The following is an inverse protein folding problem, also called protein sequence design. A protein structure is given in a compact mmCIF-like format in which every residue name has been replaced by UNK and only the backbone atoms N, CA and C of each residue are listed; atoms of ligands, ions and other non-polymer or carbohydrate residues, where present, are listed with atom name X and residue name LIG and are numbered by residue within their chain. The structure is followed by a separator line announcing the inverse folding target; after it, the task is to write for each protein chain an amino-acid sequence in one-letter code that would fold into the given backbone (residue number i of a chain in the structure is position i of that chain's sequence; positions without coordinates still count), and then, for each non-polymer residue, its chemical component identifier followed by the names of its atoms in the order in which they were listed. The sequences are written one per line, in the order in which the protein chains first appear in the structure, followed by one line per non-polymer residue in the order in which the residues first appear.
data_IF_230177625045
#
_entry.id   IF_230177625045
#
_cell.length_a   1.000
_cell.length_b   1.000
_cell.length_c   1.000
_cell.angle_alpha   90.00
_cell.angle_beta   90.00
_cell.angle_gamma   90.00
#
_symmetry.space_group_name_H-M   'P 1'
#
loop_
_entity.id
_entity.type
_entity.pdbx_description
1 polymer ?
#
# COMPACT_ATOMS: atom_id res chain seq x y z
N UNK A 1 1.82 18.80 -14.43
CA UNK A 1 1.65 17.97 -14.21
C UNK A 1 0.33 18.19 -12.67
N UNK A 2 -0.18 17.80 -12.94
CA UNK A 2 -1.67 18.36 -11.22
C UNK A 2 -0.70 17.67 -10.19
N UNK A 3 -0.56 18.57 -9.21
CA UNK A 3 0.28 17.96 -8.19
C UNK A 3 -1.28 17.13 -7.40
N UNK A 4 -0.11 15.78 -6.78
CA UNK A 4 -1.11 14.66 -6.83
C UNK A 4 -1.97 14.57 -5.28
N UNK A 5 -3.14 14.87 -4.84
CA UNK A 5 -3.82 15.39 -4.26
C UNK A 5 -3.65 13.56 -3.31
N UNK A 6 -2.77 13.73 -2.02
CA UNK A 6 -2.19 12.59 -1.51
C UNK A 6 -3.78 12.13 -0.21
N UNK A 7 -4.64 12.99 0.03
CA UNK A 7 -5.64 12.76 0.57
C UNK A 7 -6.67 12.22 -0.18
N UNK A 8 -6.52 12.21 -1.21
CA UNK A 8 -7.45 11.34 -2.32
C UNK A 8 -7.39 10.52 -2.29
N UNK A 9 -5.64 10.51 -2.59
CA UNK A 9 -5.16 8.90 -2.79
C UNK A 9 -5.11 7.92 -1.79
N UNK A 10 -5.06 8.30 -0.45
CA UNK A 10 -5.07 7.37 0.63
C UNK A 10 -6.61 7.45 0.83
N UNK A 11 -7.53 8.10 0.28
CA UNK A 11 -8.83 7.73 0.68
C UNK A 11 -9.23 6.45 -0.46
N UNK A 12 -8.17 6.44 -1.65
CA UNK A 12 -9.04 5.24 -2.43
C UNK A 12 -8.43 4.04 -2.39
N UNK A 13 -6.87 3.86 -1.58
CA UNK A 13 -6.60 2.80 -0.94
C UNK A 13 -6.84 2.44 0.36
N UNK A 14 -7.79 3.59 0.74
CA UNK A 14 -8.59 2.88 2.54
C UNK A 14 -9.67 2.08 1.59
N UNK A 15 -10.77 2.72 0.63
CA UNK A 15 -11.77 1.89 -0.18
C UNK A 15 -11.17 0.47 -0.59
N UNK A 16 -10.19 0.12 -1.17
CA UNK A 16 -9.92 -0.73 -1.86
C UNK A 16 -9.22 -1.78 -0.50
N UNK A 17 -8.74 -1.69 0.39
CA UNK A 17 -8.32 -2.15 1.71
C UNK A 17 -9.61 -2.57 2.42
N UNK A 18 -10.68 -1.74 2.70
CA UNK A 18 -11.87 -1.92 2.64
C UNK A 18 -13.01 -3.26 1.67
N UNK A 19 -12.61 -3.05 0.72
CA UNK A 19 -13.41 -4.21 -0.09
C UNK A 19 -12.60 -5.15 -0.28
N UNK A 20 -11.60 -5.50 0.07
CA UNK A 20 -10.54 -6.61 0.28
C UNK A 20 -10.60 -6.82 1.71
N UNK A 21 -11.47 -6.72 2.85
CA UNK A 21 -12.05 -7.09 4.28
C UNK A 21 -10.58 -6.95 5.01
N UNK A 22 -9.73 -5.68 5.14
CA UNK A 22 -8.43 -5.58 5.06
C UNK A 22 -8.41 -4.66 5.96
N UNK A 23 -7.47 -4.59 7.57
CA UNK A 23 -7.64 -3.62 8.42
C UNK A 23 -6.60 -2.81 7.90
N UNK A 24 -6.52 -1.71 8.44
CA UNK A 24 -5.21 -0.84 8.35
C UNK A 24 -5.06 -0.77 9.78
N UNK A 25 -3.75 -0.53 10.13
CA UNK A 25 -3.51 0.20 11.66
C UNK A 25 -2.70 1.74 11.37
N UNK A 26 -2.68 2.49 12.05
CA UNK A 26 -1.67 3.32 12.02
C UNK A 26 -1.14 3.13 13.36
N UNK A 27 0.37 2.62 13.63
CA UNK A 27 1.41 3.02 14.89
C UNK A 27 2.59 3.58 14.90
N UNK A 28 3.42 3.55 15.89
CA UNK A 28 4.73 3.23 16.21
C UNK A 28 5.27 2.13 15.26
N UNK A 29 5.94 1.90 14.85
CA UNK A 29 6.98 1.14 13.59
C UNK A 29 7.82 0.93 14.22
N UNK A 30 8.84 0.37 15.04
CA UNK A 30 10.08 0.13 15.18
C UNK A 30 10.63 -0.77 14.36
N UNK A 31 11.56 -0.19 13.41
CA UNK A 31 12.52 -1.02 11.59
C UNK A 31 11.51 -0.77 10.46
N UNK A 32 10.32 -0.44 10.61
CA UNK A 32 9.84 -0.67 9.44
C UNK A 32 8.41 0.23 9.02
N UNK A 33 8.44 0.92 8.10
CA UNK A 33 7.44 1.86 7.49
C UNK A 33 6.30 1.47 7.41
N UNK A 34 6.16 -0.04 6.90
CA UNK A 34 4.73 -0.80 6.91
C UNK A 34 4.86 -2.19 6.55
N UNK A 35 3.82 -2.85 7.20
CA UNK A 35 4.12 -4.55 7.39
C UNK A 35 2.81 -5.24 7.06
N UNK A 36 2.69 -6.08 5.84
CA UNK A 36 1.20 -7.40 5.93
C UNK A 36 1.23 -8.14 6.61
N UNK A 37 0.26 -8.68 7.54
CA UNK A 37 0.41 -9.96 8.44
C UNK A 37 -1.17 -10.18 8.16
N UNK A 38 -1.22 -11.46 7.41
CA UNK A 38 -2.47 -11.65 7.69
C UNK A 38 -3.67 -10.91 6.57
N UNK A 39 -4.51 -10.51 6.91
CA UNK A 39 -5.53 -9.57 6.86
C UNK A 39 -5.02 -7.97 7.14
N UNK A 40 -4.95 -7.69 8.03
CA UNK A 40 -3.86 -6.30 8.11
C UNK A 40 -2.34 -5.93 8.26
N UNK A 41 -2.81 -4.38 7.75
CA UNK A 41 -1.62 -3.79 7.21
C UNK A 41 -1.09 -2.55 8.66
N UNK A 42 -0.11 -3.12 8.63
CA UNK A 42 0.57 -1.90 9.49
C UNK A 42 1.06 -0.64 9.19
N UNK A 43 1.06 0.59 9.52
CA UNK A 43 2.16 1.53 8.94
C UNK A 43 2.29 2.47 9.80
N UNK A 44 3.36 2.84 10.18
CA UNK A 44 4.18 4.01 10.96
C UNK A 44 3.45 5.18 10.77
N UNK A 45 3.08 6.15 11.91
CA UNK A 45 2.26 7.44 11.66
C UNK A 45 3.47 8.16 11.61
N UNK A 46 4.82 7.56 11.93
CA UNK A 46 5.59 9.13 11.44
C UNK A 46 6.17 9.21 10.12
N UNK A 47 5.53 9.88 9.32
CA UNK A 47 5.84 9.84 7.72
C UNK A 47 4.90 11.00 7.15
N UNK A 48 5.27 11.56 6.11
CA UNK A 48 4.40 12.44 5.38
C UNK A 48 3.39 11.36 4.75
N UNK A 49 2.47 11.78 4.11
CA UNK A 49 1.47 11.74 3.80
C UNK A 49 1.45 11.00 2.26
N UNK A 50 2.69 11.09 1.50
CA UNK A 50 3.00 10.58 0.21
C UNK A 50 3.70 9.51 0.65
N UNK A 51 4.50 9.32 1.67
CA UNK A 51 5.16 8.07 2.16
C UNK A 51 4.17 7.08 2.59
N UNK A 52 3.48 7.58 3.40
CA UNK A 52 2.25 6.31 3.89
C UNK A 52 1.46 5.84 2.34
N UNK A 53 1.12 6.76 1.84
CA UNK A 53 0.24 6.09 0.56
C UNK A 53 1.05 5.17 -0.44
N UNK A 54 2.54 5.20 -0.80
CA UNK A 54 3.46 4.30 -0.94
C UNK A 54 3.76 2.93 -0.43
N UNK A 55 3.83 3.34 0.56
CA UNK A 55 3.86 1.99 1.93
C UNK A 55 2.47 1.51 2.05
N UNK A 56 1.17 1.76 2.01
CA UNK A 56 0.11 1.19 1.93
C UNK A 56 0.16 0.24 0.45
N UNK A 57 0.21 1.42 -0.49
CA UNK A 57 0.07 0.62 -2.26
C UNK A 57 1.41 0.08 -1.83
N UNK A 58 1.95 0.00 -1.22
CA UNK A 58 3.25 -1.67 -1.48
C UNK A 58 2.70 -2.99 -0.66
N UNK A 59 2.19 -2.10 0.52
CA UNK A 59 2.20 -3.69 1.13
C UNK A 59 0.44 -4.18 0.90
N UNK A 60 -0.43 -3.46 0.44
CA UNK A 60 -1.09 -3.83 -0.27
C UNK A 60 -1.31 -4.87 -1.76
N UNK A 61 -0.13 -4.33 -2.47
CA UNK A 61 0.40 -4.83 -3.60
C UNK A 61 0.60 -6.35 -2.96
N UNK A 62 1.46 -6.50 -2.10
CA UNK A 62 2.05 -7.72 -1.13
C UNK A 62 1.01 -8.83 -1.12
N UNK A 63 -0.57 -7.78 -0.84
CA UNK A 63 -1.49 -8.62 -0.18
C UNK A 63 -2.61 -9.09 -1.67
N UNK A 64 -2.13 -8.82 -2.95
CA UNK A 64 -2.65 -9.22 -3.79
C UNK A 64 -1.98 -10.32 -4.38
N UNK A 65 -0.26 -10.40 -4.58
CA UNK A 65 0.28 -11.09 -5.20
C UNK A 65 0.99 -12.22 -4.44
N UNK A 66 0.74 -12.12 -2.99
CA UNK A 66 1.30 -13.19 -2.32
C UNK A 66 0.93 -13.89 -1.68
N UNK A 67 -0.61 -13.50 -1.39
CA UNK A 67 -1.67 -13.78 -0.34
C UNK A 67 -1.44 -15.41 0.00
N UNK A 68 -1.24 -16.33 -1.05
CA UNK A 68 -0.79 -17.96 -0.74
C UNK A 68 0.14 -18.26 -0.81
N UNK A 69 0.90 -17.58 -0.83
CA UNK A 69 2.54 -18.11 -0.70
C UNK A 69 3.21 -18.21 0.38
N UNK A 70 2.28 -18.01 1.79
CA UNK A 70 3.03 -18.70 3.17
C UNK A 70 3.92 -17.05 3.85
N UNK A 71 4.38 -17.68 4.91
CA UNK A 71 4.83 -16.09 5.08
C UNK A 71 6.35 -15.68 4.55
N UNK A 72 5.82 -14.53 3.68
CA UNK A 72 6.26 -13.64 2.51
C UNK A 72 7.47 -13.01 3.67
N UNK A 73 7.01 -12.57 5.36
CA UNK A 73 7.81 -11.83 6.00
C UNK A 73 9.25 -12.52 6.60
N UNK A 74 9.54 -13.74 6.35
CA UNK A 74 11.00 -14.79 6.26
C UNK A 74 11.12 -15.05 4.91
N UNK A 75 10.66 -14.94 3.92
CA UNK A 75 10.94 -14.96 2.62
C UNK A 75 11.41 -13.50 2.03
N UNK A 76 12.62 -12.81 2.00
CA UNK A 76 13.24 -12.02 1.87
C UNK A 76 13.27 -12.12 0.17
N UNK A 77 12.98 -12.51 -0.96
CA UNK A 77 13.29 -12.61 -1.53
C UNK A 77 13.34 -11.48 -2.58
N UNK A 78 13.88 -10.71 -3.59
CA UNK A 78 13.81 -9.42 -3.64
C UNK A 78 13.01 -9.83 -4.87
N UNK A 79 12.64 -10.73 -5.42
CA UNK A 79 11.63 -10.66 -6.53
C UNK A 79 10.18 -10.53 -6.01
N UNK A 80 10.14 -10.58 -4.78
CA UNK A 80 8.74 -10.45 -4.55
C UNK A 80 8.51 -8.93 -3.91
N UNK A 81 9.65 -8.20 -3.47
CA UNK A 81 9.50 -6.99 -3.18
C UNK A 81 9.33 -6.14 -4.20
N UNK A 82 10.79 -6.69 -5.58
CA UNK A 82 10.36 -6.00 -6.81
C UNK A 82 9.23 -5.78 -7.42
N UNK A 83 8.38 -7.04 -7.39
CA UNK A 83 7.06 -6.98 -7.98
C UNK A 83 6.02 -6.24 -7.37
N UNK A 84 6.02 -6.06 -5.74
CA UNK A 84 5.54 -5.45 -5.24
C UNK A 84 5.64 -3.98 -5.21
N UNK A 85 6.48 -3.46 -5.06
CA UNK A 85 7.09 -1.90 -6.11
C UNK A 85 6.48 -1.91 -7.45
N UNK A 86 6.33 -2.45 -8.36
CA UNK A 86 5.91 -2.39 -9.93
C UNK A 86 4.91 -2.55 -9.66
N UNK A 87 4.13 -2.88 -8.93
CA UNK A 87 2.38 -3.35 -8.32
C UNK A 87 1.54 -1.79 -7.76
N UNK A 88 2.78 -1.48 -6.85
CA UNK A 88 2.41 -0.13 -6.22
C UNK A 88 1.91 0.56 -6.84
N UNK A 89 3.06 0.99 -7.63
CA UNK A 89 3.70 2.22 -8.51
C UNK A 89 2.48 2.39 -10.27
N UNK A 90 2.09 1.27 -10.47
CA UNK A 90 0.68 0.91 -10.97
C UNK A 90 -0.50 0.98 -10.65
N UNK A 91 -0.79 0.75 -9.54
CA UNK A 91 -1.58 0.80 -8.59
C UNK A 91 -1.96 2.71 -8.12
N UNK A 92 -0.81 3.27 -7.92
CA UNK A 92 -0.70 4.83 -7.26
C UNK A 92 -1.36 5.60 -8.71
N UNK A 93 -0.25 5.22 -9.75
CA UNK A 93 -0.84 5.95 -11.42
C UNK A 93 -2.28 5.27 -11.78
N UNK A 94 -2.95 4.39 -11.43
CA UNK A 94 -4.40 4.13 -11.60
C UNK A 94 -5.42 5.52 -11.38
N UNK A 95 -5.32 4.90 -9.77
CA UNK A 95 -6.07 5.55 -9.07
C UNK A 95 -5.58 7.66 -9.32
N UNK A 96 -4.78 7.80 -9.87
CA UNK A 96 -4.24 9.02 -10.50
C UNK A 96 -5.23 9.48 -11.23
N UNK A 97 -4.83 8.14 -12.51
CA UNK A 97 -5.20 8.74 -13.79
C UNK A 97 -6.86 9.03 -13.54
N UNK A 98 -7.83 8.17 -12.73
CA UNK A 98 -9.37 7.94 -12.19
C UNK A 98 -9.47 8.81 -11.72
N UNK A 99 -8.42 9.29 -10.49
CA UNK A 99 -9.31 10.26 -9.85
C UNK A 99 -9.14 11.34 -10.29
N UNK A 100 -8.30 11.93 -11.26
CA UNK A 100 -8.06 13.26 -12.43
C UNK A 100 -9.16 13.48 -13.27
N UNK A 101 -9.78 12.55 -13.65
CA UNK A 101 -10.93 11.90 -14.25
C UNK A 101 -12.36 12.66 -13.92
N UNK A 102 -12.56 12.86 -12.70
CA UNK A 102 -13.58 13.11 -11.75
C UNK A 102 -13.46 14.74 -11.40
N UNK A 103 -13.22 15.65 -12.55
CA UNK A 103 -12.75 16.91 -12.41
C UNK A 103 -13.50 18.20 -13.39
#
# INVERSE_FOLDING_TARGET
MKLMDNGKVFEELIKICRVKGMRILLAPLEGYNGRLYKERIGISYDMDLETINKTLAHELAHAYLHYDKGNIVDNKNQSYEEQADRAANMLLETIQITGGAQG
#
